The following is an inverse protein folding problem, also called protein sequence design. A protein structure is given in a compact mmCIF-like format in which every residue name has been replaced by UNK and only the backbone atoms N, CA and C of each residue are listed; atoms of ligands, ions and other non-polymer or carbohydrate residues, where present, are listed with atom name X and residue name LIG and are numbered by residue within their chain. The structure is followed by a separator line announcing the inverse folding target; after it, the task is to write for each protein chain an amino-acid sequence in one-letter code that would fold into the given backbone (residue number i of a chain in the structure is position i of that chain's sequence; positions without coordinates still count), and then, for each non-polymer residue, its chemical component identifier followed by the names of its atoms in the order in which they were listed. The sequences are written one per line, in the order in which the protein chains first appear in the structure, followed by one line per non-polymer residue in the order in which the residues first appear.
data_IF_002453094193
#
_entry.id   IF_002453094193
#
_cell.length_a   1.000
_cell.length_b   1.000
_cell.length_c   1.000
_cell.angle_alpha   90.00
_cell.angle_beta   90.00
_cell.angle_gamma   90.00
#
_symmetry.space_group_name_H-M   'P 1'
#
loop_
_entity.id
_entity.type
_entity.pdbx_description
1 polymer ?
#
# COMPACT_ATOMS: atom_id res chain seq x y z
N UNK A 1 9.44 -11.68 -14.06
CA UNK A 1 10.17 -10.86 -12.90
C UNK A 1 9.23 -9.61 -11.85
N UNK A 2 8.77 -8.48 -12.90
CA UNK A 2 8.53 -7.51 -11.55
C UNK A 2 7.32 -8.02 -10.80
N UNK A 3 6.36 -9.10 -11.22
CA UNK A 3 5.09 -9.54 -10.41
C UNK A 3 5.54 -10.05 -9.58
N UNK A 4 6.65 -11.53 -9.63
CA UNK A 4 7.28 -12.16 -8.32
C UNK A 4 8.03 -11.33 -7.49
N UNK A 5 8.74 -10.29 -8.07
CA UNK A 5 9.09 -9.33 -6.86
C UNK A 5 8.20 -7.93 -6.41
N UNK A 6 7.03 -8.42 -6.81
CA UNK A 6 5.98 -7.56 -5.82
C UNK A 6 5.79 -8.55 -4.88
N UNK A 7 4.70 -9.78 -5.47
CA UNK A 7 4.75 -10.79 -4.96
C UNK A 7 5.54 -11.15 -3.54
N UNK A 8 6.76 -10.66 -3.54
CA UNK A 8 7.62 -11.08 -2.58
C UNK A 8 7.75 -9.89 -1.56
N UNK A 9 7.25 -8.49 -2.05
CA UNK A 9 7.02 -7.63 -1.07
C UNK A 9 5.89 -8.20 -0.06
N UNK A 10 5.32 -8.54 -0.48
CA UNK A 10 3.81 -9.03 0.17
C UNK A 10 4.07 -9.77 0.87
N UNK A 11 5.17 -10.79 0.49
CA UNK A 11 5.10 -12.19 1.40
C UNK A 11 6.39 -11.45 2.55
N UNK A 12 7.29 -10.61 2.56
CA UNK A 12 8.35 -10.31 3.31
C UNK A 12 7.35 -8.62 4.25
N UNK A 13 6.09 -9.19 4.24
CA UNK A 13 5.42 -7.79 4.79
C UNK A 13 5.61 -6.96 5.21
N UNK A 14 5.81 -6.45 3.47
CA UNK A 14 6.13 -4.44 3.86
C UNK A 14 4.48 -3.93 3.70
N UNK A 15 4.63 -2.64 4.14
CA UNK A 15 3.45 -2.04 3.91
C UNK A 15 3.42 -1.27 2.60
N UNK A 16 2.27 -1.24 1.64
CA UNK A 16 2.50 -1.19 0.50
C UNK A 16 1.10 0.38 0.04
N UNK A 17 1.47 1.19 -0.22
CA UNK A 17 0.39 1.80 -1.47
C UNK A 17 0.18 1.87 -2.85
N UNK A 18 -0.93 1.46 -3.26
CA UNK A 18 -0.71 1.45 -4.50
C UNK A 18 -1.77 3.02 -5.30
N UNK A 19 -0.81 3.72 -5.71
CA UNK A 19 -1.30 5.35 -6.12
C UNK A 19 -1.23 4.64 -7.99
N UNK A 20 -1.88 5.78 -8.09
CA UNK A 20 -2.28 6.17 -9.79
C UNK A 20 -3.53 6.79 -10.01
N UNK A 21 -3.95 7.21 -11.10
CA UNK A 21 -5.10 8.23 -11.30
C UNK A 21 -6.32 7.55 -11.73
N UNK A 22 -7.39 8.03 -11.55
CA UNK A 22 -8.53 6.90 -11.80
C UNK A 22 -8.46 5.91 -12.87
N UNK A 23 -9.00 5.02 -12.66
CA UNK A 23 -9.16 3.49 -13.66
C UNK A 23 -8.03 3.52 -13.95
N UNK A 24 -6.89 3.44 -13.57
CA UNK A 24 -5.55 2.75 -13.58
C UNK A 24 -4.87 1.57 -13.30
N UNK A 25 -6.13 0.63 -12.14
CA UNK A 25 -6.24 -0.22 -12.13
C UNK A 25 -5.88 -0.74 -10.43
N UNK A 26 -5.29 0.89 -9.93
CA UNK A 26 -5.57 0.19 -8.12
C UNK A 26 -5.56 -0.77 -7.54
N UNK A 27 -7.16 -1.01 -7.37
CA UNK A 27 -7.82 -1.70 -7.06
C UNK A 27 -7.66 -3.28 -7.38
N UNK A 28 -7.45 -3.38 -8.75
CA UNK A 28 -6.99 -4.89 -9.49
C UNK A 28 -5.81 -5.28 -8.90
N UNK A 29 -4.81 -4.01 -9.07
CA UNK A 29 -3.38 -4.58 -8.48
C UNK A 29 -3.26 -5.27 -6.74
N UNK A 30 -4.05 -4.30 -6.35
CA UNK A 30 -4.15 -4.69 -4.72
C UNK A 30 -5.26 -5.77 -4.79
N UNK A 31 -5.97 -6.32 -5.54
CA UNK A 31 -6.55 -7.25 -5.99
C UNK A 31 -5.56 -8.43 -6.01
N UNK A 32 -4.54 -8.00 -6.78
CA UNK A 32 -3.62 -9.30 -7.12
C UNK A 32 -2.54 -9.49 -5.86
N UNK A 33 -1.88 -8.18 -5.60
CA UNK A 33 -1.25 -8.48 -4.58
C UNK A 33 -2.14 -8.85 -3.42
N UNK A 34 -2.94 -8.41 -2.54
CA UNK A 34 -3.87 -9.58 -1.45
C UNK A 34 -3.97 -11.21 -1.58
N UNK A 35 -4.11 -11.51 -2.87
CA UNK A 35 -3.79 -13.06 -3.03
C UNK A 35 -2.40 -13.66 -2.72
N UNK A 36 -1.07 -12.66 -2.21
CA UNK A 36 -0.05 -13.38 -2.48
C UNK A 36 0.44 -12.98 -0.83
N UNK A 37 -0.75 -12.93 0.37
CA UNK A 37 -0.62 -12.30 1.57
C UNK A 37 -1.35 -14.51 1.91
N UNK A 38 -0.49 -14.61 3.26
CA UNK A 38 -0.54 -16.39 3.71
C UNK A 38 -1.90 -16.17 4.15
N UNK A 39 -2.46 -17.54 3.95
CA UNK A 39 -4.05 -17.88 4.05
C UNK A 39 -3.95 -18.14 5.35
N UNK A 40 -2.83 -18.09 6.44
CA UNK A 40 -3.07 -18.44 7.67
C UNK A 40 -3.05 -17.02 8.69
N UNK A 41 -3.17 -16.07 7.51
CA UNK A 41 -3.04 -14.53 8.28
C UNK A 41 -4.47 -14.27 8.53
N UNK A 42 -4.72 -13.26 9.36
CA UNK A 42 -6.01 -13.29 9.75
C UNK A 42 -6.37 -11.51 9.21
N UNK A 43 -6.85 -11.12 8.40
CA UNK A 43 -7.03 -10.18 7.30
C UNK A 43 -7.80 -9.19 7.76
N UNK A 44 -8.41 -8.01 8.20
CA UNK A 44 -9.47 -7.22 7.78
C UNK A 44 -9.46 -6.22 6.85
N UNK A 45 -10.69 -6.11 6.37
CA UNK A 45 -10.48 -5.56 4.94
C UNK A 45 -11.57 -4.18 5.69
N UNK A 46 -11.45 -2.97 4.74
CA UNK A 46 -12.12 -1.57 4.64
C UNK A 46 -12.18 -1.09 3.88
N UNK A 47 -13.01 -0.79 3.40
CA UNK A 47 -13.80 -0.24 2.20
C UNK A 47 -15.14 0.39 1.99
N UNK A 48 -15.46 1.19 0.90
CA UNK A 48 -16.43 1.89 0.67
C UNK A 48 -17.87 0.99 0.49
N UNK A 49 -17.61 0.28 -0.42
CA UNK A 49 -18.01 -0.96 -1.22
C UNK A 49 -17.27 -2.45 -1.43
N UNK A 50 -17.32 -3.30 -1.04
CA UNK A 50 -16.70 -4.50 -1.23
C UNK A 50 -16.46 -4.89 -2.61
N UNK A 51 -15.38 -4.35 -3.23
CA UNK A 51 -14.62 -4.52 -4.17
C UNK A 51 -13.44 -5.41 -4.12
N UNK A 52 -12.87 -6.14 -3.02
CA UNK A 52 -11.86 -7.11 -3.24
C UNK A 52 -12.18 -8.11 -2.62
N UNK A 53 -10.89 -8.76 -3.29
CA UNK A 53 -11.43 -10.35 -3.53
C UNK A 53 -10.06 -11.19 -3.05
N UNK A 54 -10.51 -11.90 -2.15
CA UNK A 54 -9.53 -12.99 -1.79
C UNK A 54 -9.67 -14.37 -2.08
N UNK A 55 -8.67 -15.81 -1.94
CA UNK A 55 -8.96 -16.97 -1.74
C UNK A 55 -9.97 -17.27 -0.86
N UNK A 56 -10.65 -18.52 -0.87
CA UNK A 56 -11.82 -18.88 -0.22
C UNK A 56 -11.34 -19.33 1.40
N UNK A 57 -9.84 -19.61 1.13
CA UNK A 57 -9.41 -20.24 2.26
C UNK A 57 -8.89 -19.12 3.60
N UNK A 58 -8.75 -17.82 3.15
CA UNK A 58 -8.65 -16.50 3.62
C UNK A 58 -9.09 -16.24 4.63
N UNK A 59 -8.84 -15.92 5.89
CA UNK A 59 -9.58 -15.48 7.13
C UNK A 59 -10.01 -13.88 6.84
N UNK A 60 -10.61 -13.42 6.28
CA UNK A 60 -11.18 -12.37 5.87
C UNK A 60 -12.06 -11.65 6.66
N UNK A 61 -11.93 -10.87 7.58
CA UNK A 61 -12.98 -9.89 8.33
C UNK A 61 -13.77 -8.71 7.55
N UNK A 62 -14.39 -8.58 6.52
CA UNK A 62 -14.39 -7.49 5.78
C UNK A 62 -15.40 -6.67 6.31
N UNK A 63 -15.34 -5.10 6.28
CA UNK A 63 -15.96 -4.30 6.73
C UNK A 63 -16.35 -3.47 5.88
N UNK A 64 -17.40 -2.39 5.29
CA UNK A 64 -17.94 -1.70 4.40
C UNK A 64 -18.24 -0.79 5.27
N UNK A 65 -18.30 0.70 5.12
CA UNK A 65 -18.58 1.68 5.39
C UNK A 65 -20.07 1.88 5.05
N UNK A 66 -20.77 3.16 5.44
CA UNK A 66 -22.21 2.93 5.59
C UNK A 66 -22.71 4.32 5.70
N UNK A 67 -23.38 5.19 4.80
CA UNK A 67 -24.07 6.60 4.42
C UNK A 67 -24.61 6.33 5.97
N UNK A 68 -24.96 8.16 6.17
CA UNK A 68 -25.77 8.28 7.30
C UNK A 68 -27.52 7.98 6.28
N UNK A 69 -28.26 7.79 7.11
CA UNK A 69 -29.73 7.27 6.64
C UNK A 69 -30.53 9.03 6.08
N UNK A 70 -31.55 8.54 5.63
CA UNK A 70 -32.11 10.09 5.29
C UNK A 70 -32.44 11.06 6.33
N UNK A 71 -32.90 10.01 7.95
CA UNK A 71 -32.64 11.02 9.16
C UNK A 71 -31.12 11.19 9.72
N UNK A 72 -30.46 11.38 9.18
CA UNK A 72 -28.87 11.58 9.52
C UNK A 72 -28.06 10.79 10.78
N UNK A 73 -28.63 9.23 10.56
CA UNK A 73 -28.18 8.76 12.04
C UNK A 73 -27.67 7.20 11.31
N UNK A 74 -26.83 6.68 11.79
CA UNK A 74 -26.22 5.42 11.23
C UNK A 74 -25.29 5.23 10.71
N UNK A 75 -24.59 6.76 10.08
CA UNK A 75 -23.13 6.59 10.03
C UNK A 75 -22.11 5.82 9.88
N UNK A 76 -21.37 4.76 9.37
CA UNK A 76 -20.31 4.45 9.71
C UNK A 76 -19.17 4.65 8.27
N UNK A 77 -18.49 5.93 9.08
CA UNK A 77 -17.11 6.11 8.14
C UNK A 77 -15.74 5.17 8.21
N UNK A 78 -15.14 5.00 7.22
CA UNK A 78 -13.74 4.34 6.51
C UNK A 78 -13.02 4.52 7.81
N UNK A 79 -12.81 5.77 8.93
CA UNK A 79 -12.31 6.21 9.90
C UNK A 79 -12.20 5.14 10.94
N UNK A 80 -13.49 5.10 11.44
CA UNK A 80 -14.50 3.86 12.60
C UNK A 80 -14.41 2.91 12.21
N UNK A 81 -14.00 2.41 10.98
CA UNK A 81 -13.53 0.91 10.95
C UNK A 81 -12.36 0.53 11.00
N UNK A 82 -11.02 1.91 10.48
CA UNK A 82 -9.48 1.41 10.94
C UNK A 82 -9.39 1.24 12.45
N UNK A 83 -10.09 2.10 12.74
CA UNK A 83 -9.91 2.26 14.41
C UNK A 83 -10.78 1.07 15.48
N UNK A 84 -11.48 0.39 14.75
CA UNK A 84 -12.12 -0.31 15.31
C UNK A 84 -11.26 -2.19 14.96
N UNK A 85 -10.82 -1.94 13.65
CA UNK A 85 -10.36 -2.69 12.80
C UNK A 85 -8.81 -3.08 13.69
N UNK A 86 -8.04 -2.38 14.32
CA UNK A 86 -6.76 -2.27 15.62
C UNK A 86 -7.31 -2.80 16.57
N UNK A 87 -8.24 -3.43 17.08
CA UNK A 87 -9.12 -3.74 18.18
C UNK A 87 -9.82 -5.63 17.83
N UNK A 88 -9.45 -5.58 16.73
CA UNK A 88 -9.80 -7.22 16.14
C UNK A 88 -8.67 -8.10 15.66
N UNK A 89 -7.81 -7.69 16.37
CA UNK A 89 -6.53 -8.74 16.16
C UNK A 89 -6.21 -9.23 14.94
N UNK A 90 -6.19 -8.03 13.64
CA UNK A 90 -5.76 -8.53 12.37
C UNK A 90 -4.27 -8.90 12.63
N UNK A 91 -3.59 -9.82 11.17
CA UNK A 91 -2.37 -9.40 11.54
C UNK A 91 -2.14 -8.85 10.24
N UNK A 92 -2.66 -8.43 9.48
CA UNK A 92 -3.09 -6.99 7.89
C UNK A 92 -4.19 -6.41 7.88
N UNK A 93 -4.00 -4.84 7.66
CA UNK A 93 -5.20 -4.35 7.60
C UNK A 93 -5.05 -4.09 5.48
N UNK A 94 -6.09 -4.12 5.42
CA UNK A 94 -6.06 -3.72 3.67
C UNK A 94 -7.25 -2.28 3.95
N UNK A 95 -7.00 -1.64 3.74
CA UNK A 95 -7.88 -0.32 3.16
C UNK A 95 -8.07 -0.05 1.90
N UNK A 96 -8.94 -0.22 0.86
CA UNK A 96 -9.15 -0.28 -0.55
C UNK A 96 -9.22 1.22 -0.92
N UNK A 97 -8.90 2.42 -0.30
CA UNK A 97 -8.88 3.46 -0.85
C UNK A 97 -8.55 4.39 0.55
N UNK A 98 -7.90 5.35 0.45
CA UNK A 98 -7.64 6.69 1.67
C UNK A 98 -7.87 7.71 0.70
N UNK A 99 -8.54 8.79 1.31
CA UNK A 99 -9.15 9.76 1.16
C UNK A 99 -9.66 11.10 2.09
N UNK A 100 -9.14 10.59 3.10
CA UNK A 100 -9.57 12.07 4.26
C UNK A 100 -8.62 11.13 5.44
N UNK A 101 -9.46 11.68 6.46
CA UNK A 101 -8.72 11.79 7.89
C UNK A 101 -8.43 10.75 8.11
N UNK A 102 -8.72 9.55 7.89
CA UNK A 102 -8.61 7.97 8.29
C UNK A 102 -6.98 7.91 7.79
N UNK A 103 -6.41 8.43 7.17
CA UNK A 103 -4.98 8.27 7.04
C UNK A 103 -4.08 8.26 7.83
N UNK A 104 -4.58 9.02 9.15
CA UNK A 104 -3.65 8.92 10.41
C UNK A 104 -3.72 7.84 10.65
N UNK A 105 -4.90 7.51 10.93
CA UNK A 105 -5.17 5.76 12.21
C UNK A 105 -5.20 4.52 11.06
N UNK A 106 -4.39 5.02 10.00
CA UNK A 106 -3.99 4.04 8.80
C UNK A 106 -2.25 3.96 9.11
N UNK A 107 -1.99 5.48 9.15
CA UNK A 107 -0.67 5.41 9.08
C UNK A 107 0.30 4.91 10.55
N UNK A 108 -0.41 5.45 11.65
CA UNK A 108 -0.91 4.38 13.20
C UNK A 108 -0.39 2.91 13.47
N UNK A 109 -1.35 2.36 12.16
CA UNK A 109 -1.49 1.42 12.37
C UNK A 109 -0.24 0.43 11.77
N UNK A 110 -0.06 0.99 10.52
CA UNK A 110 1.47 0.54 9.71
C UNK A 110 2.44 0.58 11.00
N UNK A 111 2.57 1.67 11.76
CA UNK A 111 3.79 2.21 12.66
C UNK A 111 3.08 0.70 14.32
N UNK A 112 2.49 0.45 14.26
CA UNK A 112 2.14 -0.53 15.24
C UNK A 112 2.20 -1.61 15.61
N UNK A 113 2.95 -2.36 14.47
CA UNK A 113 2.72 -4.11 14.22
C UNK A 113 1.97 -4.27 13.61
N UNK A 114 1.37 -3.83 12.28
CA UNK A 114 0.07 -4.68 11.36
C UNK A 114 1.15 -4.53 10.44
N UNK A 115 2.23 -4.86 10.13
CA UNK A 115 3.38 -4.87 9.03
C UNK A 115 2.65 -5.51 8.08
N UNK A 116 2.84 -5.24 7.07
CA UNK A 116 2.39 -5.45 5.32
C UNK A 116 0.66 -5.22 5.16
N UNK A 117 0.12 -4.44 5.67
CA UNK A 117 -1.06 -3.22 5.49
C UNK A 117 -0.69 -3.21 4.12
N UNK A 118 -1.89 -2.84 3.16
CA UNK A 118 -2.35 -1.86 2.12
C UNK A 118 -2.88 -1.53 1.81
N UNK A 119 -2.53 -0.74 0.59
CA UNK A 119 -3.98 0.18 0.83
C UNK A 119 -3.55 1.19 -1.19
N UNK A 120 -4.63 2.13 -1.24
CA UNK A 120 -4.75 2.67 -2.23
C UNK A 120 -5.18 4.30 -1.78
N UNK A 121 -4.15 5.08 -2.93
CA UNK A 121 -4.59 6.56 -2.95
C UNK A 121 -4.40 6.81 -4.18
N UNK A 122 -5.08 8.13 -4.69
CA UNK A 122 -4.93 8.75 -5.94
C UNK A 122 -3.58 9.80 -5.92
N UNK A 123 -2.68 9.32 -6.95
CA UNK A 123 -1.42 10.15 -6.98
C UNK A 123 -0.91 10.24 -8.21
N UNK A 124 -0.28 10.64 -8.89
CA UNK A 124 0.14 10.72 -10.19
C UNK A 124 1.71 10.63 -9.77
N UNK A 125 2.38 10.34 -8.94
CA UNK A 125 3.59 10.04 -8.89
C UNK A 125 3.99 9.78 -7.04
N UNK A 126 5.31 9.21 -6.68
CA UNK A 126 5.43 8.76 -5.13
C UNK A 126 5.82 9.72 -4.26
N UNK A 127 6.07 11.34 -4.83
CA UNK A 127 6.10 12.44 -4.12
C UNK A 127 4.81 13.15 -3.94
N UNK A 128 4.28 13.16 -5.09
CA UNK A 128 2.07 13.84 -4.68
C UNK A 128 1.91 12.33 -3.37
N UNK A 129 2.28 10.86 -3.64
CA UNK A 129 1.10 10.10 -2.43
C UNK A 129 1.82 10.35 -1.31
N UNK A 130 2.91 10.84 -0.86
CA UNK A 130 3.56 11.27 0.40
C UNK A 130 2.44 12.57 0.74
N UNK A 131 2.96 13.43 0.26
CA UNK A 131 2.14 15.36 -0.18
C UNK A 131 0.80 14.79 0.43
N UNK A 132 0.00 14.07 -0.45
CA UNK A 132 -1.14 13.48 0.07
C UNK A 132 -1.80 13.11 1.28
N UNK A 133 -1.21 12.05 1.48
CA UNK A 133 -0.90 11.62 2.81
C UNK A 133 -1.02 12.53 3.48
N UNK A 134 0.38 13.31 3.85
CA UNK A 134 0.67 14.43 5.13
C UNK A 134 -1.20 15.24 4.58
N UNK A 135 -1.15 15.68 3.65
CA UNK A 135 -2.36 16.34 3.74
C UNK A 135 -4.14 15.96 4.55
N UNK A 136 -3.99 14.61 3.78
CA UNK A 136 -5.50 13.77 4.36
C UNK A 136 -5.37 13.27 5.85
N UNK A 137 -4.15 13.09 6.45
CA UNK A 137 -3.60 13.19 8.03
C UNK A 137 -4.14 14.28 8.67
N UNK A 138 -3.82 15.73 8.80
CA UNK A 138 -4.38 16.67 9.23
C UNK A 138 -5.47 16.94 8.99
N UNK A 139 -6.52 16.63 8.15
CA UNK A 139 -8.04 16.12 8.44
C UNK A 139 -8.05 14.89 9.61
N UNK A 140 -7.29 13.93 9.93
CA UNK A 140 -7.64 13.66 11.05
C UNK A 140 -6.75 14.21 12.64
N UNK A 141 -5.95 14.94 12.34
CA UNK A 141 -4.97 15.15 13.68
C UNK A 141 -4.30 16.81 13.30
N UNK A 142 -4.34 17.55 14.32
CA UNK A 142 -3.42 18.70 14.16
C UNK A 142 -2.13 18.69 14.35
N UNK A 143 -1.23 18.26 13.44
CA UNK A 143 0.06 18.13 13.97
C UNK A 143 0.76 18.66 12.43
N UNK A 144 1.88 19.24 12.97
CA UNK A 144 3.09 19.76 11.39
C UNK A 144 2.89 18.96 11.20
N UNK A 145 3.61 19.55 9.47
CA UNK A 145 3.31 18.50 8.17
C UNK A 145 4.70 18.27 8.42
N UNK A 146 6.07 18.33 9.08
CA UNK A 146 6.93 17.31 9.23
C UNK A 146 7.16 16.48 10.29
N UNK A 147 6.33 16.27 11.35
CA UNK A 147 5.98 15.54 11.70
C UNK A 147 5.43 14.12 11.22
N UNK A 148 4.24 14.99 10.44
CA UNK A 148 3.31 13.45 9.43
C UNK A 148 4.04 13.27 8.31
N UNK A 149 4.94 14.18 7.72
CA UNK A 149 5.83 13.37 6.58
C UNK A 149 6.96 12.16 7.47
N UNK A 150 7.20 12.81 8.46
CA UNK A 150 8.25 11.41 9.47
C UNK A 150 7.31 10.07 9.86
N UNK A 151 5.81 10.48 10.09
CA UNK A 151 5.18 9.51 10.38
C UNK A 151 4.98 8.39 8.84
N UNK A 152 4.72 9.06 7.50
CA UNK A 152 4.29 8.57 6.25
C UNK A 152 5.85 7.73 6.38
N UNK A 153 7.21 8.18 6.26
CA UNK A 153 8.13 7.55 6.42
C UNK A 153 8.49 6.35 6.92
N UNK A 154 8.07 6.12 8.27
CA UNK A 154 8.06 5.27 8.70
C UNK A 154 7.12 4.14 8.89
N UNK A 155 6.43 4.35 8.04
CA UNK A 155 5.02 3.36 8.18
C UNK A 155 4.94 3.26 6.55
N UNK A 156 5.46 3.59 5.96
CA UNK A 156 5.34 2.89 4.55
C UNK A 156 6.83 2.43 3.88
N UNK A 157 6.78 1.23 3.72
CA UNK A 157 7.87 1.04 2.68
C UNK A 157 7.67 0.95 1.27
N UNK A 158 6.53 0.81 0.69
CA UNK A 158 6.76 0.87 -0.79
C UNK A 158 5.22 1.79 -1.20
N UNK A 159 5.45 2.65 -2.30
CA UNK A 159 4.69 3.07 -3.19
C UNK A 159 4.87 2.48 -4.42
N UNK A 160 3.88 1.77 -5.32
CA UNK A 160 3.68 1.12 -5.78
C UNK A 160 2.76 1.56 -7.45
N UNK A 161 3.28 2.43 -8.36
CA UNK A 161 2.21 3.34 -9.50
C UNK A 161 1.79 1.94 -10.27
N UNK A 162 0.45 2.55 -10.51
CA UNK A 162 -0.42 2.34 -11.88
C UNK A 162 -0.42 3.52 -12.77
N UNK A 163 -0.72 3.21 -13.83
CA UNK A 163 -0.86 4.08 -14.92
C UNK A 163 -1.98 3.41 -16.03
N UNK A 164 -2.96 4.64 -16.25
CA UNK A 164 -3.29 4.23 -17.68
C UNK A 164 -2.94 4.74 -18.75
N UNK A 165 -2.61 4.00 -19.86
CA UNK A 165 -1.87 4.69 -21.24
C UNK A 165 -3.26 5.38 -22.24
N UNK A 166 -2.69 6.47 -23.07
CA UNK A 166 -3.64 7.13 -23.26
C UNK A 166 -4.28 5.95 -24.89
N UNK A 167 -3.92 4.50 -24.67
CA UNK A 167 -4.75 3.94 -25.44
C UNK A 167 -6.01 3.12 -24.77
N UNK A 168 -5.96 3.83 -23.31
CA UNK A 168 -7.13 2.83 -22.80
C UNK A 168 -6.32 1.50 -21.27
N UNK A 169 -5.39 0.88 -22.02
CA UNK A 169 -4.08 0.07 -21.33
C UNK A 169 -4.15 0.41 -19.80
N UNK A 170 -3.59 -0.29 -19.63
CA UNK A 170 -3.21 -0.60 -17.99
C UNK A 170 -2.20 -1.11 -17.73
N UNK A 171 -1.03 -0.13 -16.79
CA UNK A 171 0.50 -0.97 -16.33
C UNK A 171 0.45 -0.95 -15.10
N UNK A 172 1.15 -2.28 -14.28
CA UNK A 172 1.85 -1.66 -13.37
C UNK A 172 2.99 -0.29 -13.43
N UNK A 173 3.08 0.30 -12.74
CA UNK A 173 4.46 1.37 -13.08
C UNK A 173 5.54 1.30 -12.50
N UNK A 174 6.35 1.99 -11.93
CA UNK A 174 7.57 2.48 -11.00
C UNK A 174 6.99 1.28 -9.15
N UNK A 175 8.04 1.57 -8.93
CA UNK A 175 8.44 0.90 -7.96
C UNK A 175 8.97 1.67 -6.64
N UNK A 176 8.67 2.92 -6.18
CA UNK A 176 9.17 3.59 -5.03
C UNK A 176 9.76 2.91 -3.78
N UNK A 177 10.80 2.66 -3.20
CA UNK A 177 11.50 2.31 -1.83
C UNK A 177 10.86 3.64 -1.18
N UNK A 178 10.05 4.07 0.42
CA UNK A 178 10.12 4.96 0.81
C UNK A 178 10.83 4.83 2.20
N UNK A 179 11.70 5.62 2.93
CA UNK A 179 12.53 5.20 4.17
C UNK A 179 12.52 6.73 4.94
N UNK A 180 13.33 6.56 6.16
CA UNK A 180 13.27 7.87 6.91
C UNK A 180 14.79 8.31 6.92
N UNK A 181 14.87 9.75 6.44
CA UNK A 181 16.12 10.25 5.95
C UNK A 181 16.79 10.73 7.01
N UNK A 182 18.08 10.72 7.52
CA UNK A 182 18.60 11.46 8.77
C UNK A 182 18.30 12.82 9.02
N UNK A 183 17.79 13.92 8.20
CA UNK A 183 17.03 15.08 8.64
C UNK A 183 15.43 14.83 9.04
N UNK A 184 15.26 13.35 9.19
CA UNK A 184 13.93 13.00 10.18
C UNK A 184 12.54 13.15 8.54
N UNK A 185 13.35 13.47 7.06
CA UNK A 185 12.27 13.59 5.77
C UNK A 185 12.18 12.32 5.22
N UNK A 186 11.01 12.06 4.64
CA UNK A 186 10.78 10.98 3.28
C UNK A 186 11.82 11.09 2.73
N UNK A 187 12.32 9.92 2.77
CA UNK A 187 13.32 9.66 1.84
C UNK A 187 12.34 8.87 0.41
N UNK A 188 12.46 8.93 -1.11
CA UNK A 188 12.24 8.25 -1.85
C UNK A 188 12.99 7.91 -2.96
N UNK A 189 13.11 6.40 -3.21
CA UNK A 189 14.33 6.27 -4.17
C UNK A 189 13.35 4.68 -4.96
N UNK A 190 13.46 5.54 -5.87
CA UNK A 190 12.53 4.59 -7.58
C UNK A 190 13.80 3.06 -7.40
N UNK A 191 12.94 2.11 -6.96
CA UNK A 191 13.58 0.67 -7.43
C UNK A 191 13.72 0.16 -8.71
N UNK A 192 12.35 0.12 -9.25
CA UNK A 192 12.01 -0.49 -10.36
C UNK A 192 10.66 1.23 -11.22
N UNK A 193 11.71 1.22 -12.30
CA UNK A 193 11.08 2.20 -13.35
C UNK A 193 10.44 1.62 -14.76
N UNK A 194 9.63 1.96 -15.03
CA UNK A 194 8.52 1.75 -16.07
C UNK A 194 9.36 2.83 -17.24
N UNK A 195 9.71 2.21 -18.24
CA UNK A 195 9.69 2.97 -19.76
C UNK A 195 8.65 2.84 -20.70
N UNK A 196 7.86 4.17 -21.22
CA UNK A 196 7.17 4.17 -22.02
C UNK A 196 7.26 3.47 -23.23
N UNK A 197 8.40 3.87 -23.57
CA UNK A 197 8.81 3.68 -24.98
C UNK A 197 9.14 2.16 -25.48
N UNK A 198 9.70 1.68 -24.66
CA UNK A 198 10.12 0.26 -24.56
C UNK A 198 8.93 -0.71 -24.38
N UNK A 199 7.71 -0.22 -23.56
CA UNK A 199 7.37 -1.12 -23.04
C UNK A 199 7.32 -2.06 -21.75
N UNK A 200 8.48 -1.64 -21.11
CA UNK A 200 9.14 -2.84 -20.52
C UNK A 200 9.61 -2.08 -18.49
N UNK A 201 9.87 -3.00 -17.59
CA UNK A 201 10.29 -2.67 -16.59
C UNK A 201 11.72 -3.39 -16.20
N UNK A 202 12.59 -1.71 -15.82
CA UNK A 202 13.92 -1.58 -15.19
C UNK A 202 14.25 -1.75 -13.95
N UNK A 203 14.66 -2.76 -13.56
CA UNK A 203 15.26 -2.63 -12.08
C UNK A 203 16.50 -1.41 -12.41
N UNK A 204 16.51 -0.54 -11.33
CA UNK A 204 17.27 0.85 -11.14
C UNK A 204 18.24 0.57 -10.04
N UNK A 205 17.34 -0.11 -8.70
CA UNK A 205 18.32 -0.07 -7.59
C UNK A 205 17.40 -1.26 -7.21
N UNK A 206 18.13 -2.09 -6.11
CA UNK A 206 17.75 -3.26 -5.77
C UNK A 206 16.85 -2.89 -4.40
N UNK A 207 15.52 -3.07 -4.18
CA UNK A 207 15.42 -2.73 -2.93
C UNK A 207 15.48 -4.01 -1.87
N UNK A 208 15.09 -2.83 -0.87
CA UNK A 208 16.04 -3.52 0.67
C UNK A 208 15.11 -4.76 1.01
N UNK A 209 14.18 -5.00 0.70
CA UNK A 209 13.46 -6.01 1.32
C UNK A 209 14.00 -7.10 0.84
N UNK A 210 14.46 -7.18 -0.36
CA UNK A 210 14.94 -8.89 -1.13
C UNK A 210 16.25 -9.04 -0.46
N UNK A 211 17.20 -8.29 -0.32
CA UNK A 211 18.73 -8.80 0.41
C UNK A 211 17.55 -9.54 1.94
N UNK A 212 17.27 -8.85 2.64
CA UNK A 212 16.11 -9.03 4.12
C UNK A 212 15.84 -10.68 4.02
N UNK A 213 14.72 -10.49 3.01
CA UNK A 213 13.80 -11.72 2.29
C UNK A 213 14.42 -13.13 2.67
N UNK A 214 15.98 -12.44 1.51
CA UNK A 214 17.08 -13.64 1.32
C UNK A 214 17.55 -14.17 2.38
N UNK A 215 17.72 -13.09 3.50
CA UNK A 215 18.56 -13.46 4.83
C UNK A 215 17.57 -14.15 5.80
N UNK A 216 16.03 -14.04 5.53
CA UNK A 216 15.45 -14.40 6.59
C UNK A 216 14.65 -15.80 5.59
N UNK A 217 15.08 -15.93 4.62
CA UNK A 217 14.55 -17.33 4.18
C UNK A 217 12.99 -17.18 3.43
N UNK A 218 12.24 -15.75 3.51
CA UNK A 218 10.84 -15.63 3.16
C UNK A 218 11.12 -15.56 1.38
N UNK A 219 12.46 -15.41 1.07
CA UNK A 219 12.81 -15.40 -0.15
C UNK A 219 14.12 -16.02 -0.85
N UNK A 220 14.04 -17.35 -1.55
CA UNK A 220 15.10 -17.88 -2.28
C UNK A 220 15.88 -16.95 -3.28
N UNK A 221 17.05 -17.60 -2.80
CA UNK A 221 18.79 -16.92 -3.30
C UNK A 221 17.86 -17.26 -4.98
N UNK A 222 17.39 -18.21 -5.41
CA UNK A 222 17.08 -18.11 -6.96
C UNK A 222 16.12 -17.30 -7.27
N UNK A 223 15.08 -16.96 -6.54
CA UNK A 223 14.28 -15.88 -7.24
C UNK A 223 14.70 -14.60 -6.85
N UNK A 224 15.55 -14.23 -6.12
CA UNK A 224 15.60 -13.14 -5.87
C UNK A 224 17.17 -12.75 -7.53
N UNK A 225 17.77 -13.72 -7.43
CA UNK A 225 18.80 -13.48 -8.71
C UNK A 225 17.89 -13.42 -10.07
N UNK A 226 16.73 -13.87 -10.25
CA UNK A 226 15.65 -14.04 -11.39
C UNK A 226 15.20 -12.33 -11.51
N UNK A 227 15.08 -11.86 -10.58
CA UNK A 227 14.75 -10.60 -10.88
C UNK A 227 15.49 -9.36 -10.75
N UNK A 228 17.50 -9.57 -10.73
CA UNK A 228 18.31 -8.53 -10.03
C UNK A 228 19.04 -8.66 -11.84
N UNK A 229 19.38 -7.54 -12.67
CA UNK A 229 20.16 -7.76 -13.19
C UNK A 229 21.45 -8.47 -13.43
N UNK A 230 21.98 -9.13 -14.49
CA UNK A 230 22.82 -10.21 -13.95
C UNK A 230 24.23 -8.88 -14.36
#
# INVERSE_FOLDING_TARGET
WYAGLLGAAVRTRQDIAVVGGTGSGKTTLLNALSRQIDPGERIVTIEDSAELKFASEAHVARLEARDASIEGTGEVTIRMLVINALRMRPDRIVVGEVRGGEAVDMLQAMNTGHDGSLTTLHAGSAREAVLRLVMMARFGIDLPADILEGQVATALDLIVMTHRLPGGERRVGGLTCVSLSDDGRVGLRECVHYDYVSDAWEMVEEPPFVSEGVRTGVISRQEADAWLPS
#
